data_IF_153168771961
#
_entry.id   IF_153168771961
#
_cell.length_a   1.000
_cell.length_b   1.000
_cell.length_c   1.000
_cell.angle_alpha   90.00
_cell.angle_beta   90.00
_cell.angle_gamma   90.00
#
_symmetry.space_group_name_H-M   'P 1'
#
loop_
_entity.id
_entity.type
_entity.pdbx_description
1 polymer ?
#
# COMPACT_ATOMS: atom_id res chain seq x y z
N UNK A 1 13.23 9.99 14.93
CA UNK A 1 11.63 10.17 14.75
C UNK A 1 10.66 8.46 14.76
N UNK A 2 11.74 7.11 14.18
CA UNK A 2 11.15 6.68 13.83
C UNK A 2 11.96 5.29 14.93
N UNK A 3 12.84 5.84 15.47
CA UNK A 3 13.26 5.15 17.04
C UNK A 3 12.17 5.08 18.36
N UNK A 4 11.36 5.91 17.78
CA UNK A 4 10.18 5.63 19.00
C UNK A 4 8.75 5.25 18.18
N UNK A 5 8.80 5.19 16.87
CA UNK A 5 7.34 5.13 16.44
C UNK A 5 7.43 3.02 15.34
N UNK A 6 8.18 2.92 15.74
CA UNK A 6 9.05 1.70 15.25
C UNK A 6 7.86 0.67 15.09
N UNK A 7 7.55 -0.10 13.65
CA UNK A 7 6.50 -1.23 13.69
C UNK A 7 5.42 -0.88 14.52
N UNK A 8 4.71 0.57 14.22
CA UNK A 8 3.41 0.83 14.82
C UNK A 8 1.97 1.06 13.81
N UNK A 9 2.31 1.29 12.29
CA UNK A 9 1.70 1.69 11.33
C UNK A 9 1.77 0.43 10.49
N UNK A 10 0.32 0.26 10.26
CA UNK A 10 -0.02 -0.25 8.63
C UNK A 10 -0.89 -0.01 7.85
N UNK A 11 -0.58 0.08 6.13
CA UNK A 11 -1.44 0.65 5.20
C UNK A 11 -2.13 -0.77 4.83
N UNK A 12 -3.69 -0.60 5.26
CA UNK A 12 -4.14 -1.75 4.39
C UNK A 12 -4.79 -1.39 3.04
N UNK A 13 -4.54 -2.30 1.95
CA UNK A 13 -5.04 -2.16 1.21
C UNK A 13 -5.80 -3.01 0.45
N UNK A 14 -6.46 -2.99 -0.43
CA UNK A 14 -7.60 -4.54 -1.54
C UNK A 14 -6.87 -4.28 -3.22
N UNK A 15 -6.24 -5.68 -3.63
CA UNK A 15 -6.55 -6.34 -4.48
C UNK A 15 -7.80 -5.94 -5.75
N UNK A 16 -7.70 -5.02 -6.61
CA UNK A 16 -8.61 -4.64 -7.67
C UNK A 16 -8.40 -5.55 -8.63
N UNK A 17 -7.18 -5.89 -8.89
CA UNK A 17 -7.33 -6.61 -10.34
C UNK A 17 -5.83 -7.26 -10.45
N UNK A 18 -5.41 -8.27 -10.57
CA UNK A 18 -4.79 -9.12 -11.23
C UNK A 18 -4.30 -8.53 -12.74
N UNK A 19 -2.77 -8.67 -13.13
CA UNK A 19 -2.64 -8.58 -15.12
C UNK A 19 -1.05 -9.00 -14.98
N UNK A 20 -1.05 -9.87 -16.05
CA UNK A 20 0.21 -10.23 -16.47
C UNK A 20 0.84 -9.80 -17.39
N UNK A 21 2.04 -9.38 -17.70
CA UNK A 21 2.75 -8.98 -18.19
C UNK A 21 4.28 -9.34 -18.60
N UNK A 22 4.29 -10.18 -19.89
CA UNK A 22 5.77 -10.82 -20.17
C UNK A 22 6.44 -11.60 -19.57
N UNK A 23 5.39 -12.34 -18.45
CA UNK A 23 5.48 -13.34 -17.50
C UNK A 23 5.51 -12.72 -15.90
N UNK A 24 5.71 -11.31 -16.18
CA UNK A 24 5.39 -10.60 -14.63
C UNK A 24 3.97 -10.28 -14.00
N UNK A 25 3.41 -11.51 -13.13
CA UNK A 25 2.17 -10.84 -12.51
C UNK A 25 2.26 -9.80 -11.99
N UNK A 26 1.47 -9.01 -11.61
CA UNK A 26 0.89 -7.78 -10.75
C UNK A 26 -0.20 -8.15 -10.14
N UNK A 27 -0.37 -7.61 -9.01
CA UNK A 27 -1.35 -6.93 -8.30
C UNK A 27 -1.22 -5.68 -8.41
N UNK A 28 -2.84 -5.34 -8.87
CA UNK A 28 -2.87 -3.88 -8.74
C UNK A 28 -4.10 -3.32 -7.38
N UNK A 29 -3.42 -2.04 -6.56
CA UNK A 29 -4.01 -2.23 -5.82
C UNK A 29 -4.69 -1.30 -5.76
N UNK A 30 -5.55 -1.29 -4.54
CA UNK A 30 -6.73 0.49 -4.62
C UNK A 30 -5.61 2.01 -3.77
N UNK A 31 -4.90 1.42 -3.94
CA UNK A 31 -3.64 2.66 -3.06
C UNK A 31 -2.29 2.86 -4.15
N UNK A 32 -1.93 3.89 -4.27
CA UNK A 32 -0.39 4.30 -4.85
C UNK A 32 0.78 4.41 -4.73
N UNK A 33 1.65 4.35 -4.80
CA UNK A 33 2.48 3.99 -4.43
C UNK A 33 2.99 5.40 -4.54
N UNK A 34 3.10 6.01 -5.35
CA UNK A 34 3.39 7.55 -5.42
C UNK A 34 2.49 8.78 -5.04
N UNK A 35 1.30 8.49 -4.28
CA UNK A 35 0.32 9.52 -3.81
C UNK A 35 0.33 9.02 -2.27
N UNK A 36 0.51 7.48 -1.71
CA UNK A 36 0.79 7.37 -0.62
C UNK A 36 1.63 6.46 -0.13
N UNK A 37 2.47 6.10 -0.33
CA UNK A 37 3.94 5.62 -0.58
C UNK A 37 5.48 6.06 -0.99
N UNK A 38 5.21 7.68 -0.93
CA UNK A 38 6.28 8.20 -2.27
C UNK A 38 7.40 8.03 -1.65
N UNK A 39 8.24 7.52 -0.83
CA UNK A 39 8.87 7.43 -0.19
C UNK A 39 9.49 5.85 -0.55
N UNK A 40 8.63 4.81 -0.85
CA UNK A 40 9.35 3.47 -1.17
C UNK A 40 9.83 4.00 -2.72
N UNK A 41 9.31 4.73 -3.19
CA UNK A 41 10.07 5.14 -4.49
C UNK A 41 11.44 6.38 -4.70
N UNK A 42 11.51 7.26 -3.54
CA UNK A 42 12.08 8.05 -3.52
C UNK A 42 13.12 7.67 -3.23
N UNK A 43 13.19 6.70 -2.13
CA UNK A 43 14.12 6.47 -1.45
C UNK A 43 14.20 4.59 -1.47
N UNK A 44 14.37 4.06 -2.84
CA UNK A 44 13.78 2.65 -3.15
C UNK A 44 14.13 1.84 -1.52
N UNK A 45 12.98 1.26 -1.53
CA UNK A 45 12.83 -0.03 -0.57
C UNK A 45 11.87 -0.67 -0.52
N UNK A 46 11.78 -1.70 -0.49
CA UNK A 46 10.52 -2.72 -0.32
C UNK A 46 9.95 -3.03 1.02
N UNK A 47 8.85 -2.34 1.30
CA UNK A 47 8.03 -2.70 2.68
C UNK A 47 8.36 -4.23 2.57
N UNK A 48 7.35 -4.68 4.20
CA UNK A 48 7.34 -5.56 4.52
C UNK A 48 5.42 -5.81 4.26
N UNK A 49 4.94 -6.90 4.04
CA UNK A 49 3.44 -7.52 3.87
C UNK A 49 3.68 -8.76 4.73
N UNK A 50 2.81 -8.30 5.58
CA UNK A 50 1.90 -9.58 6.84
C UNK A 50 1.87 -10.60 5.58
N UNK A 51 2.16 -11.95 6.11
CA UNK A 51 1.67 -12.74 5.38
C UNK A 51 2.61 -13.52 4.43
N UNK A 52 3.47 -12.54 3.96
CA UNK A 52 4.14 -12.72 2.78
C UNK A 52 5.82 -13.39 2.86
N UNK A 53 6.25 -13.93 1.98
CA UNK A 53 7.72 -14.02 2.23
C UNK A 53 8.42 -12.61 1.23
N UNK A 54 9.23 -12.25 1.95
CA UNK A 54 10.19 -10.67 1.28
C UNK A 54 10.65 -10.93 0.26
N UNK A 55 11.45 -12.52 -0.30
CA UNK A 55 12.05 -12.72 -1.41
C UNK A 55 11.36 -13.56 -2.22
N UNK A 56 11.46 -13.71 -3.56
CA UNK A 56 10.72 -14.60 -4.21
C UNK A 56 10.92 -16.02 -4.09
N UNK A 57 10.23 -16.42 -3.57
CA UNK A 57 10.17 -18.49 -3.16
C UNK A 57 10.18 -19.12 -4.59
N UNK A 58 10.99 -19.67 -4.91
CA UNK A 58 10.59 -20.63 -6.46
C UNK A 58 9.41 -21.94 -5.84
N UNK A 59 8.62 -21.92 -7.18
CA UNK A 59 7.46 -22.74 -6.80
C UNK A 59 6.22 -22.08 -5.95
N UNK A 60 6.04 -20.95 -5.20
CA UNK A 60 5.23 -20.01 -4.73
C UNK A 60 4.74 -19.28 -5.53
N UNK A 61 3.48 -19.13 -5.49
CA UNK A 61 2.70 -17.47 -6.18
C UNK A 61 3.62 -16.02 -5.97
N UNK A 62 4.32 -15.60 -7.41
CA UNK A 62 5.19 -14.51 -6.87
C UNK A 62 4.39 -13.36 -7.72
N UNK A 63 4.17 -11.90 -6.82
CA UNK A 63 4.00 -10.87 -7.65
C UNK A 63 4.17 -9.43 -7.33
N UNK A 64 4.22 -8.91 -8.23
CA UNK A 64 4.91 -6.99 -7.89
C UNK A 64 3.31 -6.65 -7.68
N UNK A 65 3.79 -5.58 -6.77
CA UNK A 65 2.61 -4.87 -6.10
C UNK A 65 2.50 -3.48 -7.22
N UNK A 66 1.31 -2.85 -8.17
CA UNK A 66 1.14 -2.11 -8.44
C UNK A 66 0.35 -1.25 -7.74
N UNK A 67 0.12 0.17 -8.13
CA UNK A 67 -0.66 1.23 -7.95
C UNK A 67 -1.74 1.80 -8.88
N UNK A 68 -2.71 2.17 -8.07
CA UNK A 68 -3.33 2.90 -8.69
C UNK A 68 -3.64 3.79 -9.84
N UNK A 69 -2.33 4.65 -10.10
CA UNK A 69 -2.00 5.52 -10.84
C UNK A 69 -1.40 5.62 -11.71
N UNK A 70 -1.53 6.81 -13.09
CA UNK A 70 -0.97 6.63 -14.24
C UNK A 70 -0.06 6.47 -13.87
N UNK A 71 1.55 6.72 -12.97
CA UNK A 71 2.13 6.69 -13.30
C UNK A 71 2.96 5.34 -13.44
N UNK A 72 3.82 5.26 -15.05
CA UNK A 72 4.66 4.09 -15.29
C UNK A 72 5.46 3.46 -14.05
N UNK A 73 5.76 3.79 -13.42
CA UNK A 73 6.49 3.50 -11.99
C UNK A 73 5.76 3.06 -10.66
N UNK A 74 4.63 3.18 -10.86
CA UNK A 74 3.56 3.41 -9.67
C UNK A 74 3.62 1.60 -9.41
N UNK A 75 4.94 0.71 -9.01
CA UNK A 75 5.11 -0.41 -8.37
C UNK A 75 6.13 -0.89 -7.81
N UNK A 76 6.19 -1.33 -6.77
CA UNK A 76 7.35 -1.86 -6.04
C UNK A 76 7.63 -3.82 -5.83
N UNK A 77 8.50 -3.70 -5.70
CA UNK A 77 9.11 -5.09 -5.41
C UNK A 77 8.21 -6.26 -6.27
N UNK A 78 8.95 -7.41 -5.16
CA UNK A 78 8.14 -8.56 -5.85
C UNK A 78 8.28 -9.35 -4.06
N UNK A 79 7.29 -10.02 -3.47
CA UNK A 79 6.43 -10.90 -2.59
C UNK A 79 6.40 -12.12 -3.06
N UNK A 80 7.06 -13.16 -2.56
CA UNK A 80 5.83 -14.73 -3.09
C UNK A 80 5.16 -14.80 -1.32
N UNK A 81 3.82 -15.26 -2.25
CA UNK A 81 2.63 -15.82 -1.10
C UNK A 81 2.38 -17.66 -1.06
N UNK A 82 1.77 -17.71 0.17
CA UNK A 82 1.48 -19.23 0.41
C UNK A 82 0.38 -20.12 -1.13
N UNK A 83 -0.61 -18.86 -1.31
CA UNK A 83 -1.71 -18.69 -2.35
C UNK A 83 -1.60 -17.60 -3.26
N UNK A 84 -2.46 -18.43 -4.19
CA UNK A 84 -2.56 -17.03 -5.45
C UNK A 84 -3.22 -16.11 -4.82
N UNK A 85 -3.23 -14.88 -4.95
CA UNK A 85 -4.19 -13.82 -4.63
C UNK A 85 -5.15 -13.61 -6.19
N UNK A 86 -6.06 -13.40 -4.92
CA UNK A 86 -7.34 -12.70 -6.05
C UNK A 86 -7.87 -11.57 -5.86
N UNK A 87 -8.80 -10.97 -6.37
CA UNK A 87 -8.64 -9.07 -6.39
C UNK A 87 -10.46 -9.59 -5.42
N UNK A 88 -10.08 -8.52 -4.26
CA UNK A 88 -10.66 -8.59 -3.13
C UNK A 88 -9.77 -9.29 -2.06
N UNK A 89 -8.90 -9.82 -2.35
CA UNK A 89 -7.89 -9.70 -1.27
C UNK A 89 -6.94 -9.22 -0.51
N UNK A 90 -6.79 -8.96 0.44
CA UNK A 90 -5.88 -7.76 1.16
C UNK A 90 -4.79 -8.09 0.83
N UNK A 91 -4.05 -6.74 1.11
CA UNK A 91 -2.37 -6.51 1.14
C UNK A 91 -2.40 -5.63 2.17
N UNK A 92 -1.45 -5.96 3.77
CA UNK A 92 -1.17 -5.18 4.56
C UNK A 92 0.39 -4.72 4.88
N UNK A 93 0.67 -3.73 4.36
CA UNK A 93 2.05 -3.49 4.87
C UNK A 93 2.68 -2.75 5.90
N UNK A 94 3.80 -3.31 6.39
CA UNK A 94 3.87 -3.26 7.63
C UNK A 94 5.36 -1.97 7.79
N UNK A 95 4.97 -1.21 9.16
CA UNK A 95 5.63 0.28 9.24
C UNK A 95 5.49 0.95 8.58
N UNK A 96 3.93 1.52 8.20
CA UNK A 96 3.33 2.67 7.28
C UNK A 96 3.32 4.03 7.71
N UNK A 97 3.41 4.62 8.72
CA UNK A 97 3.20 5.53 9.67
C UNK A 97 4.24 6.81 9.54
N UNK A 98 5.34 6.64 9.32
CA UNK A 98 6.79 7.36 9.59
C UNK A 98 6.13 8.28 7.68
N UNK A 99 7.64 8.42 6.92
CA UNK A 99 7.36 9.62 6.02
C UNK A 99 6.30 8.81 5.10
N UNK A 100 5.76 7.87 4.90
CA UNK A 100 4.70 7.04 4.02
C UNK A 100 3.44 7.87 4.23
N UNK A 101 3.04 8.23 5.67
CA UNK A 101 2.00 9.12 6.14
C UNK A 101 1.84 10.34 5.75
N UNK A 102 2.76 11.03 6.42
CA UNK A 102 3.21 12.65 6.15
C UNK A 102 3.40 12.90 5.05
N UNK A 103 3.98 12.12 4.32
CA UNK A 103 4.08 12.63 2.69
C UNK A 103 2.97 12.38 1.88
N UNK A 104 1.86 11.60 2.18
CA UNK A 104 0.82 11.14 1.69
C UNK A 104 -0.13 12.70 0.43
N UNK A 105 -0.17 12.16 -0.70
CA UNK A 105 -0.55 13.63 -1.50
C UNK A 105 -1.99 12.93 -2.27
N UNK A 106 -2.92 14.00 -2.39
CA UNK A 106 -3.86 13.30 -3.85
C UNK A 106 -3.33 13.05 -4.86
N UNK A 107 -2.27 13.00 -5.79
CA UNK A 107 -1.68 12.85 -7.12
C UNK A 107 -2.70 11.83 -7.81
N UNK A 108 -3.01 12.27 -8.79
CA UNK A 108 -4.02 11.33 -9.62
C UNK A 108 -5.81 12.06 -9.37
N UNK A 109 -6.08 12.47 -8.22
CA UNK A 109 -7.21 12.84 -7.19
C UNK A 109 -7.56 11.08 -6.62
N UNK A 110 -6.18 10.32 -6.32
CA UNK A 110 -6.68 8.95 -5.64
C UNK A 110 -6.50 9.99 -4.36
N UNK A 111 -7.91 8.96 -3.77
CA UNK A 111 -8.20 9.32 -2.05
C UNK A 111 -7.30 8.81 -1.23
N UNK A 112 -7.22 9.62 0.04
CA UNK A 112 -6.13 9.53 0.91
C UNK A 112 -6.73 8.01 1.51
N UNK A 113 -5.77 7.02 1.95
CA UNK A 113 -6.44 6.01 3.01
C UNK A 113 -6.94 6.88 4.31
N UNK A 114 -7.71 6.12 4.60
CA UNK A 114 -8.87 6.67 5.78
C UNK A 114 -7.85 6.64 6.98
N UNK A 115 -8.02 6.95 8.24
CA UNK A 115 -7.04 6.93 9.52
C UNK A 115 -7.89 6.18 10.84
N UNK A 116 -7.48 4.96 10.88
CA UNK A 116 -8.22 4.39 12.20
C UNK A 116 -7.48 3.84 13.01
N UNK A 117 -7.49 3.64 14.49
CA UNK A 117 -6.41 2.98 15.76
C UNK A 117 -7.09 1.23 15.70
N UNK A 118 -6.66 0.78 15.39
CA UNK A 118 -6.96 -0.34 16.62
C UNK A 118 -6.26 -0.90 17.56
N UNK A 119 -7.23 -1.36 18.46
CA UNK A 119 -7.12 -2.06 20.41
C UNK A 119 -7.43 -3.53 19.75
N UNK A 120 -6.74 -4.41 20.69
CA UNK A 120 -7.16 -5.48 20.87
C UNK A 120 -8.46 -5.40 21.75
N UNK A 121 -8.92 -4.86 22.88
CA UNK A 121 -9.87 -4.56 23.38
C UNK A 121 -11.45 -4.07 22.99
N UNK A 122 -11.05 -2.83 22.29
CA UNK A 122 -12.14 -2.14 21.00
C UNK A 122 -12.58 -2.24 20.11
N UNK A 123 -11.48 -3.16 19.42
CA UNK A 123 -11.30 -3.56 17.64
C UNK A 123 -11.21 -2.04 17.06
N UNK A 124 -11.67 -1.87 16.02
CA UNK A 124 -10.93 -0.99 15.40
C UNK A 124 -11.87 0.69 15.47
N UNK A 125 -11.20 1.68 15.71
CA UNK A 125 -12.12 2.98 15.28
C UNK A 125 -11.29 3.96 14.20
N UNK A 126 -12.45 3.92 13.26
CA UNK A 126 -12.14 5.36 12.24
C UNK A 126 -12.13 6.38 13.27
N UNK A 127 -10.83 7.04 12.95
CA UNK A 127 -10.25 8.44 13.37
C UNK A 127 -10.84 9.54 12.29
N UNK A 128 -10.51 9.22 10.92
CA UNK A 128 -10.55 10.13 9.48
C UNK A 128 -10.85 9.67 8.80
N UNK A 129 -11.67 10.04 7.63
CA UNK A 129 -12.14 9.60 6.53
C UNK A 129 -11.69 10.67 5.24
N UNK A 130 -10.98 10.50 4.39
CA UNK A 130 -11.19 11.59 3.15
C UNK A 130 -12.20 11.64 2.10
N UNK A 131 -12.46 12.40 1.27
CA UNK A 131 -13.61 12.67 0.28
C UNK A 131 -12.83 13.47 -0.65
N UNK A 132 -13.94 13.96 -1.55
CA UNK A 132 -13.69 15.20 -2.73
C UNK A 132 -13.68 16.10 -2.28
N UNK A 133 -14.18 16.27 -1.00
CA UNK A 133 -14.14 17.90 -0.70
C UNK A 133 -11.93 18.08 0.14
N UNK A 134 -11.83 17.44 0.88
CA UNK A 134 -10.44 17.40 1.02
C UNK A 134 -9.33 17.49 -0.42
N UNK A 135 -9.59 16.85 -1.56
CA UNK A 135 -9.03 17.19 -2.85
C UNK A 135 -9.18 18.12 -3.61
N UNK A 136 -10.56 18.70 -3.48
CA UNK A 136 -10.62 20.14 -3.68
C UNK A 136 -10.66 21.37 -3.14
N UNK A 137 -10.53 21.41 -2.13
CA UNK A 137 -9.96 22.39 -0.86
C UNK A 137 -8.64 22.34 -1.09
N UNK A 138 -7.84 21.41 -1.46
CA UNK A 138 -6.22 21.41 -1.56
C UNK A 138 -6.01 22.29 -3.07
N UNK A 139 -6.52 22.04 -4.04
CA UNK A 139 -6.83 22.51 -5.49
C UNK A 139 -7.19 23.99 -5.19
N UNK A 140 -8.26 24.86 -4.24
CA UNK A 140 -8.43 26.29 -4.24
C UNK A 140 -7.82 26.98 -3.52
#
# INVERSE_FOLDING_TARGET
>A
GSAFAWETGYLVSTVVDLVENKGIKTAILDVSFAAHMPDCLEMPYKPRIVGSYFEPVKGKPTYRMGGNSCLSGDYVGFWSFDEELKPGDQIIFEDMIHYTMVKTTFFNGVNHPSIGIWNDKSGFRLIRQFGYEDYKNKLS
#
